data_IF_718211675212
#
_entry.id   IF_718211675212
#
_cell.length_a   1.000
_cell.length_b   1.000
_cell.length_c   1.000
_cell.angle_alpha   90.00
_cell.angle_beta   90.00
_cell.angle_gamma   90.00
#
_symmetry.space_group_name_H-M   'P 1'
#
loop_
_entity.id
_entity.type
_entity.pdbx_description
1 polymer ?
#
# COMPACT_ATOMS: atom_id res chain seq x y z
N UNK A 1 9.17 -15.47 -15.83
CA UNK A 1 9.42 -15.57 -14.42
C UNK A 1 7.67 -14.82 -13.59
N UNK A 2 7.10 -15.43 -12.96
CA UNK A 2 5.65 -15.30 -12.61
C UNK A 2 6.24 -14.06 -11.41
N UNK A 3 5.80 -12.78 -11.71
CA UNK A 3 5.39 -11.58 -11.21
C UNK A 3 3.79 -11.00 -10.76
N UNK A 4 3.90 -11.09 -9.59
CA UNK A 4 2.33 -10.76 -9.04
C UNK A 4 2.49 -8.93 -8.39
N UNK A 5 1.21 -7.88 -8.91
CA UNK A 5 1.80 -6.91 -8.34
C UNK A 5 0.08 -6.33 -7.59
N UNK A 6 0.52 -5.94 -6.64
CA UNK A 6 -1.22 -4.99 -6.13
C UNK A 6 -0.59 -3.35 -6.02
N UNK A 7 -1.56 -2.84 -6.67
CA UNK A 7 -0.88 -1.05 -6.99
C UNK A 7 -2.63 -0.56 -6.39
N UNK A 8 -2.64 -0.09 -5.34
CA UNK A 8 -3.49 -0.11 -4.81
C UNK A 8 -3.37 1.96 -4.13
N UNK A 9 -4.17 2.86 -4.86
CA UNK A 9 -4.67 4.28 -4.88
C UNK A 9 -6.09 4.64 -4.44
N UNK A 10 -5.58 5.17 -3.14
CA UNK A 10 -6.80 5.19 -2.19
C UNK A 10 -6.93 6.83 -2.12
N UNK A 11 -8.36 7.53 -2.93
CA UNK A 11 -8.95 8.89 -2.98
C UNK A 11 -9.49 9.19 -1.62
N UNK A 12 -10.43 8.20 -1.44
CA UNK A 12 -11.59 8.44 -0.97
C UNK A 12 -11.60 7.68 0.57
N UNK A 13 -12.08 9.03 1.76
CA UNK A 13 -12.13 8.36 2.95
C UNK A 13 -13.18 9.25 3.69
N UNK A 14 -14.22 8.89 3.66
CA UNK A 14 -15.51 9.79 3.89
C UNK A 14 -15.61 10.03 5.96
N UNK A 15 -15.03 8.95 6.35
CA UNK A 15 -14.72 9.05 8.05
C UNK A 15 -13.05 9.68 8.87
N UNK A 16 -12.24 9.76 7.75
CA UNK A 16 -11.43 10.60 8.05
C UNK A 16 -11.14 12.18 8.83
N UNK A 17 -12.00 12.48 9.51
CA UNK A 17 -12.16 13.99 9.96
C UNK A 17 -11.54 14.39 11.04
N UNK A 18 -10.92 15.78 11.29
CA UNK A 18 -10.58 16.04 12.36
C UNK A 18 -11.95 16.17 13.60
N UNK A 19 -12.56 16.50 13.32
CA UNK A 19 -13.77 16.41 14.18
C UNK A 19 -15.03 16.02 13.62
N UNK A 20 -16.00 15.81 14.35
CA UNK A 20 -17.21 15.34 13.24
C UNK A 20 -18.07 15.77 12.94
N UNK A 21 -17.76 17.67 12.31
CA UNK A 21 -18.34 18.41 11.48
C UNK A 21 -17.54 19.16 10.68
N UNK A 22 -16.63 18.30 10.50
CA UNK A 22 -14.58 18.90 9.66
C UNK A 22 -15.39 18.61 8.51
N UNK A 23 -14.74 18.65 7.74
CA UNK A 23 -14.89 18.22 5.86
C UNK A 23 -13.64 16.86 6.23
N UNK A 24 -14.03 15.55 5.27
CA UNK A 24 -13.61 14.34 5.42
C UNK A 24 -12.26 15.08 4.81
N UNK A 25 -11.00 13.72 5.10
CA UNK A 25 -9.70 13.97 4.51
C UNK A 25 -9.50 13.16 3.23
N UNK A 26 -10.41 13.76 1.87
CA UNK A 26 -10.23 13.07 0.93
C UNK A 26 -8.52 13.31 -0.15
N UNK A 27 -8.31 12.29 -1.03
CA UNK A 27 -7.30 13.04 -1.46
C UNK A 27 -7.32 12.83 -3.13
N UNK A 28 -6.95 13.57 -4.00
CA UNK A 28 -7.09 13.65 -5.38
C UNK A 28 -6.00 13.11 -6.31
N UNK A 29 -4.86 12.54 -6.12
CA UNK A 29 -3.87 12.15 -6.90
C UNK A 29 -3.59 10.47 -6.55
N UNK A 30 -3.88 9.99 -5.60
CA UNK A 30 -3.70 8.81 -5.15
C UNK A 30 -4.03 7.81 -6.79
N UNK A 31 -5.52 7.70 -7.22
CA UNK A 31 -6.02 7.23 -8.18
C UNK A 31 -5.05 7.28 -9.56
N UNK A 32 -4.76 7.94 -10.09
CA UNK A 32 -4.11 8.60 -11.07
C UNK A 32 -2.79 8.13 -10.95
N UNK A 33 -1.73 8.51 -9.93
CA UNK A 33 -0.55 8.00 -9.72
C UNK A 33 -0.31 6.66 -9.45
N UNK A 34 -0.89 5.96 -8.89
CA UNK A 34 -1.37 4.26 -8.66
C UNK A 34 -1.37 3.77 -10.20
N UNK A 35 -2.48 4.13 -10.78
CA UNK A 35 -2.59 3.84 -12.38
C UNK A 35 -1.97 4.11 -13.15
N UNK A 36 -0.95 5.16 -13.12
CA UNK A 36 0.11 5.38 -13.77
C UNK A 36 1.56 4.37 -13.79
N UNK A 37 1.63 3.68 -12.35
CA UNK A 37 2.58 2.73 -11.88
C UNK A 37 2.07 1.60 -12.56
N UNK A 38 0.72 1.18 -12.25
CA UNK A 38 0.40 -0.31 -12.85
C UNK A 38 0.43 -0.55 -14.13
N UNK A 39 0.32 0.59 -15.02
CA UNK A 39 0.73 0.63 -16.68
C UNK A 39 2.53 0.18 -16.95
N UNK A 40 3.11 0.69 -15.91
CA UNK A 40 3.81 0.26 -16.23
C UNK A 40 4.70 -1.04 -15.80
N UNK A 41 4.32 -0.99 -14.67
CA UNK A 41 4.76 -2.66 -14.43
C UNK A 41 4.01 -3.42 -15.18
N UNK A 42 2.86 -3.73 -15.94
CA UNK A 42 2.52 -4.41 -17.15
C UNK A 42 2.78 -4.18 -18.59
N UNK A 43 3.37 -2.88 -18.53
CA UNK A 43 3.93 -2.81 -19.95
C UNK A 43 5.88 -2.77 -19.59
N UNK A 44 6.57 -2.52 -18.71
CA UNK A 44 7.64 -2.92 -18.68
C UNK A 44 8.16 -3.88 -17.70
N UNK A 45 7.48 -4.57 -16.79
CA UNK A 45 7.75 -4.92 -15.68
C UNK A 45 7.50 -5.98 -15.59
N UNK A 46 6.68 -6.52 -16.58
CA UNK A 46 6.05 -8.59 -16.79
C UNK A 46 5.56 -8.51 -15.38
N UNK A 47 4.72 -7.80 -15.06
CA UNK A 47 3.85 -8.28 -13.92
C UNK A 47 2.59 -8.34 -14.12
N UNK A 48 1.60 -9.51 -13.33
CA UNK A 48 0.60 -9.64 -13.13
C UNK A 48 -0.35 -8.47 -12.66
N UNK A 49 -1.35 -7.36 -13.04
CA UNK A 49 -1.25 -6.20 -11.96
C UNK A 49 -2.84 -6.81 -11.46
N UNK A 50 -2.48 -6.14 -10.20
CA UNK A 50 -4.17 -6.25 -9.82
C UNK A 50 -4.61 -4.99 -9.12
N UNK A 51 -5.24 -4.09 -8.95
CA UNK A 51 -5.85 -2.85 -9.23
C UNK A 51 -6.79 -3.02 -7.86
N UNK A 52 -6.37 -1.37 -6.63
CA UNK A 52 -7.33 -0.99 -5.85
C UNK A 52 -7.53 0.14 -5.62
N UNK A 53 -8.81 0.83 -5.52
CA UNK A 53 -10.34 0.00 -6.07
C UNK A 53 -10.49 -0.14 -7.33
N UNK A 54 -10.63 -0.96 -7.62
CA UNK A 54 -10.87 -1.52 -9.46
C UNK A 54 -12.24 -0.76 -9.87
N UNK A 55 -12.21 -0.44 -11.09
CA UNK A 55 -13.12 -0.17 -11.72
C UNK A 55 -12.86 -0.49 -13.51
N UNK A 56 -13.83 -0.43 -13.93
CA UNK A 56 -13.97 -1.54 -15.29
C UNK A 56 -14.15 -0.18 -16.46
N UNK A 57 -13.46 0.02 -17.60
CA UNK A 57 -13.57 0.90 -18.46
C UNK A 57 -13.52 0.16 -20.02
N UNK A 58 -14.22 -0.26 -20.68
CA UNK A 58 -14.49 -1.03 -21.52
C UNK A 58 -13.33 -2.20 -21.16
N UNK A 59 -12.76 -2.55 -21.82
CA UNK A 59 -11.85 -4.16 -21.34
C UNK A 59 -10.51 -3.65 -20.86
N UNK A 60 -10.54 -2.83 -20.08
CA UNK A 60 -9.40 -2.27 -19.35
C UNK A 60 -9.59 -1.60 -17.84
N UNK A 61 -8.72 -2.73 -16.94
CA UNK A 61 -8.88 -2.57 -15.30
C UNK A 61 -8.16 -1.02 -14.77
N UNK A 62 -8.83 -0.29 -14.07
CA UNK A 62 -7.87 0.76 -14.07
C UNK A 62 -8.52 1.05 -12.53
N UNK A 63 -7.85 1.80 -11.94
CA UNK A 63 -7.49 2.72 -10.54
C UNK A 63 -8.39 3.93 -10.80
N UNK A 64 -9.83 3.66 -9.64
CA UNK A 64 -11.07 4.55 -9.66
C UNK A 64 -10.89 5.56 -8.70
N UNK A 65 -10.73 6.90 -8.95
CA UNK A 65 -10.62 7.64 -7.77
C UNK A 65 -11.91 7.87 -7.06
N UNK A 66 -12.79 7.77 -7.12
CA UNK A 66 -14.31 7.35 -6.47
C UNK A 66 -14.78 6.20 -5.95
N UNK A 67 -14.10 4.96 -6.25
CA UNK A 67 -13.98 4.00 -5.20
C UNK A 67 -13.84 4.25 -3.75
N UNK A 68 -14.10 3.06 -2.75
CA UNK A 68 -14.23 3.10 -1.53
C UNK A 68 -13.49 1.45 -1.69
N UNK A 69 -12.57 1.25 -0.44
CA UNK A 69 -11.67 0.13 -0.38
C UNK A 69 -12.09 -0.21 1.56
N UNK A 70 -12.20 -1.01 1.74
CA UNK A 70 -13.01 -1.26 3.07
C UNK A 70 -11.17 -1.73 3.38
N UNK A 71 -11.22 -1.85 4.75
CA UNK A 71 -9.58 -2.14 5.75
C UNK A 71 -9.59 -3.95 5.15
N UNK A 72 -10.61 -4.76 5.66
CA UNK A 72 -10.64 -6.01 4.72
C UNK A 72 -10.09 -6.71 3.97
N UNK A 73 -11.08 -5.72 2.79
CA UNK A 73 -10.76 -5.77 1.33
C UNK A 73 -9.12 -5.87 0.92
N UNK A 74 -8.52 -4.47 1.85
CA UNK A 74 -7.31 -4.44 1.62
C UNK A 74 -6.37 -5.65 2.27
N UNK A 75 -6.48 -6.00 3.50
CA UNK A 75 -5.94 -6.94 4.20
C UNK A 75 -6.03 -8.33 3.37
N UNK A 76 -7.44 -8.75 2.72
CA UNK A 76 -7.43 -9.56 1.68
C UNK A 76 -6.81 -9.80 0.55
N UNK A 77 -6.41 -8.64 -0.07
CA UNK A 77 -5.50 -8.17 -1.46
C UNK A 77 -4.51 -8.41 -0.99
N UNK A 78 -3.79 -8.06 -0.13
CA UNK A 78 -2.18 -7.99 0.49
C UNK A 78 -2.19 -9.48 0.99
N UNK A 79 -2.95 -10.35 1.76
CA UNK A 79 -2.50 -11.75 1.85
C UNK A 79 -2.49 -12.44 0.94
N UNK A 80 -3.45 -12.48 -0.48
CA UNK A 80 -3.73 -12.56 -1.98
C UNK A 80 -2.22 -12.92 -2.36
N UNK A 81 -1.74 -11.68 -2.64
CA UNK A 81 -0.35 -11.35 -2.62
C UNK A 81 0.81 -12.19 -2.33
N UNK A 82 1.11 -11.90 -1.09
CA UNK A 82 2.27 -12.62 -0.31
C UNK A 82 1.51 -13.63 0.24
N UNK A 83 1.01 -13.87 0.54
CA UNK A 83 0.35 -15.66 1.23
C UNK A 83 0.05 -16.48 0.26
N UNK A 84 -0.31 -16.41 -0.77
CA UNK A 84 -1.25 -17.42 -1.70
C UNK A 84 -1.07 -18.72 -1.27
N UNK A 85 -2.41 -19.31 -1.63
CA UNK A 85 -2.54 -20.64 -1.08
C UNK A 85 -2.20 -21.58 -2.22
N UNK A 86 -1.78 -22.86 -2.80
CA UNK A 86 -1.84 -23.51 -3.67
C UNK A 86 0.07 -23.54 -4.62
N UNK A 87 0.03 -24.14 -5.54
CA UNK A 87 0.97 -24.56 -6.44
C UNK A 87 1.74 -23.14 -7.02
N UNK A 88 0.64 -22.25 -7.29
CA UNK A 88 1.46 -20.83 -8.56
C UNK A 88 1.48 -19.69 -7.22
N UNK A 89 3.12 -19.95 -6.57
CA UNK A 89 3.12 -18.79 -5.72
C UNK A 89 4.36 -18.07 -6.79
N UNK A 90 3.83 -16.65 -6.76
CA UNK A 90 4.58 -15.82 -7.49
C UNK A 90 6.15 -15.67 -7.06
N UNK A 91 7.30 -15.53 -8.14
CA UNK A 91 8.58 -15.53 -7.58
C UNK A 91 8.63 -14.40 -7.43
N UNK A 92 8.24 -13.53 -7.87
CA UNK A 92 8.38 -11.95 -7.13
C UNK A 92 6.83 -11.30 -7.19
N UNK A 93 6.38 -10.52 -6.06
CA UNK A 93 5.13 -9.92 -5.29
C UNK A 93 5.83 -8.56 -5.09
N UNK A 94 4.81 -7.87 -5.85
CA UNK A 94 5.35 -6.16 -5.20
C UNK A 94 3.78 -5.26 -5.15
N UNK A 95 4.06 -4.88 -3.66
CA UNK A 95 3.02 -3.65 -2.85
C UNK A 95 3.62 -2.56 -3.35
N UNK A 96 2.30 -1.77 -4.21
CA UNK A 96 2.42 -0.57 -4.35
C UNK A 96 1.26 0.31 -4.11
N UNK A 97 1.60 0.89 -2.31
CA UNK A 97 0.55 1.68 -2.13
C UNK A 97 0.27 3.13 -1.58
N UNK A 98 -0.57 3.93 -2.05
CA UNK A 98 -0.54 5.58 -2.37
C UNK A 98 -1.51 5.56 -1.91
N UNK A 99 -1.51 6.69 -0.38
CA UNK A 99 -2.83 7.09 0.40
C UNK A 99 -2.30 8.09 1.57
N UNK A 100 -3.38 7.75 2.62
CA UNK A 100 -3.28 8.00 3.93
C UNK A 100 -1.82 6.76 4.91
N UNK A 101 -1.34 7.34 5.49
CA UNK A 101 -0.58 6.58 6.31
C UNK A 101 -1.16 7.72 8.04
N UNK A 102 -1.32 6.40 8.48
CA UNK A 102 -1.89 6.60 10.21
C UNK A 102 -1.07 6.25 11.13
N UNK A 103 -0.92 6.88 12.58
CA UNK A 103 -0.36 6.69 13.03
C UNK A 103 -0.66 6.78 14.68
N UNK A 104 -0.97 5.37 15.46
CA UNK A 104 -1.38 5.56 16.78
C UNK A 104 -0.41 5.40 17.82
N UNK A 105 -0.35 6.44 18.62
CA UNK A 105 0.54 6.41 19.79
C UNK A 105 -0.24 6.16 21.26
N UNK A 106 0.03 5.42 22.17
CA UNK A 106 -0.23 4.59 23.31
C UNK A 106 0.58 4.49 24.14
N UNK A 107 0.82 4.75 25.27
CA UNK A 107 1.39 3.79 26.21
C UNK A 107 3.51 4.18 26.21
N UNK A 108 3.31 4.99 25.30
CA UNK A 108 4.46 5.51 24.31
C UNK A 108 5.01 4.24 23.06
N UNK A 109 3.92 3.27 22.83
CA UNK A 109 4.18 2.54 21.75
C UNK A 109 3.44 3.26 20.30
N UNK A 110 4.14 3.31 19.71
CA UNK A 110 3.77 3.72 18.37
C UNK A 110 3.71 2.71 17.32
N UNK A 111 2.61 2.40 16.68
CA UNK A 111 2.32 1.64 15.56
C UNK A 111 1.76 2.25 14.31
N UNK A 112 2.45 2.30 13.23
CA UNK A 112 1.69 2.69 12.04
C UNK A 112 0.76 2.06 11.24
N UNK A 113 -0.21 2.62 10.41
CA UNK A 113 -1.45 1.59 9.26
C UNK A 113 -1.33 2.41 7.85
N UNK A 114 -1.21 2.04 7.23
CA UNK A 114 -1.72 1.92 6.19
C UNK A 114 -3.51 2.14 5.83
N UNK A 115 -4.04 3.53 5.57
CA UNK A 115 -5.01 4.07 5.77
C UNK A 115 -6.04 3.25 4.67
N UNK A 116 -7.18 2.72 4.85
CA UNK A 116 -8.54 2.35 3.70
C UNK A 116 -9.30 3.40 4.27
N UNK A 117 -10.57 3.10 3.29
CA UNK A 117 -11.31 3.90 3.14
C UNK A 117 -12.45 4.18 4.55
N UNK A 118 -12.61 3.53 5.38
CA UNK A 118 -13.46 3.03 5.94
C UNK A 118 -12.73 3.76 8.01
N UNK A 119 -11.43 3.64 7.45
CA UNK A 119 -10.78 4.16 8.85
C UNK A 119 -11.66 5.31 9.70
N UNK A 120 -11.73 5.41 10.68
CA UNK A 120 -12.31 6.69 11.53
C UNK A 120 -11.31 6.18 13.04
N UNK A 121 -10.32 7.29 13.47
CA UNK A 121 -9.63 7.00 14.42
C UNK A 121 -9.89 7.43 15.71
N UNK A 122 -10.98 8.27 15.89
CA UNK A 122 -12.29 8.17 17.03
C UNK A 122 -13.17 6.90 17.44
N UNK A 123 -13.31 6.09 16.33
CA UNK A 123 -13.89 4.57 16.67
C UNK A 123 -12.89 3.45 17.09
N UNK A 124 -11.45 3.89 16.99
CA UNK A 124 -10.35 3.47 16.75
C UNK A 124 -10.16 2.22 16.09
N UNK A 125 -10.38 2.80 14.36
CA UNK A 125 -10.75 1.92 13.28
C UNK A 125 -9.08 2.80 12.57
N UNK A 126 -8.44 1.75 12.73
CA UNK A 126 -7.07 2.53 12.22
C UNK A 126 -6.49 2.19 10.67
N UNK A 127 -6.74 1.33 10.65
CA UNK A 127 -6.68 0.84 8.92
C UNK A 127 -5.93 -0.67 9.33
N UNK A 128 -5.46 -1.18 7.80
CA UNK A 128 -3.80 -2.32 8.03
C UNK A 128 -2.82 -2.20 8.72
N UNK A 129 -2.46 -2.63 9.96
CA UNK A 129 -1.67 -2.86 10.51
C UNK A 129 -0.35 -2.75 10.02
N UNK A 130 0.82 -2.10 9.98
CA UNK A 130 2.02 -2.18 9.45
C UNK A 130 2.79 -3.22 10.40
N UNK A 131 2.61 -3.53 11.64
CA UNK A 131 3.17 -4.64 12.15
C UNK A 131 2.78 -5.79 12.00
N UNK A 132 1.58 -5.86 11.73
CA UNK A 132 0.74 -7.26 11.32
C UNK A 132 1.07 -7.52 9.43
N UNK A 133 1.77 -6.62 8.63
CA UNK A 133 1.91 -6.65 7.27
C UNK A 133 3.39 -6.80 7.47
N UNK A 134 3.74 -6.56 8.25
CA UNK A 134 5.59 -7.22 8.67
C UNK A 134 5.53 -8.52 8.85
N UNK A 135 4.65 -8.79 9.77
CA UNK A 135 4.17 -10.49 10.37
C UNK A 135 4.15 -11.22 9.40
N UNK A 136 3.01 -10.84 8.37
CA UNK A 136 2.54 -11.26 6.81
C UNK A 136 3.87 -11.72 5.91
N UNK A 137 4.67 -10.67 5.72
CA UNK A 137 6.01 -10.71 4.97
C UNK A 137 6.70 -11.66 5.40
N UNK A 138 7.00 -12.08 7.00
CA UNK A 138 8.32 -12.51 7.29
C UNK A 138 7.53 -14.37 6.81
N UNK A 139 6.42 -14.79 6.85
CA UNK A 139 5.64 -15.98 6.65
C UNK A 139 5.58 -16.06 5.52
N UNK A 140 5.77 -15.21 4.73
CA UNK A 140 5.07 -15.38 2.81
C UNK A 140 5.92 -16.40 2.45
N UNK A 141 5.67 -17.47 1.72
CA UNK A 141 6.47 -18.19 0.59
C UNK A 141 6.89 -17.33 -0.64
N UNK A 142 6.76 -16.37 -1.02
CA UNK A 142 7.36 -15.45 -2.26
C UNK A 142 8.64 -15.05 -1.65
N UNK A 143 9.76 -15.48 -2.89
CA UNK A 143 11.09 -15.25 -3.07
C UNK A 143 11.53 -13.72 -2.76
N UNK A 144 10.78 -13.17 -3.66
CA UNK A 144 11.60 -11.68 -3.87
C UNK A 144 9.74 -10.80 -3.51
N UNK A 145 10.38 -10.05 -2.38
CA UNK A 145 8.89 -9.14 -1.70
C UNK A 145 9.36 -7.75 -2.09
N UNK A 146 8.42 -6.88 -2.25
CA UNK A 146 8.76 -5.64 -2.93
C UNK A 146 7.82 -5.29 -2.37
N UNK A 147 7.69 -3.85 -1.27
CA UNK A 147 6.81 -3.42 -0.62
C UNK A 147 7.16 -1.49 -0.91
N UNK A 148 6.39 -0.60 -1.05
CA UNK A 148 6.47 0.47 -1.85
C UNK A 148 5.14 0.89 -1.38
N UNK A 149 5.63 1.75 -0.18
CA UNK A 149 4.75 2.92 -0.08
C UNK A 149 5.17 4.19 0.01
N UNK A 150 4.14 4.98 -0.56
CA UNK A 150 4.01 6.49 -0.93
C UNK A 150 2.48 6.77 0.16
N UNK A 151 3.37 7.36 1.43
CA UNK A 151 2.08 7.82 2.48
C UNK A 151 2.72 8.42 3.77
N UNK A 152 2.84 9.23 4.29
CA UNK A 152 2.81 9.59 5.73
C UNK A 152 2.93 8.47 6.31
N UNK A 153 4.16 8.70 7.28
CA UNK A 153 4.94 8.11 8.31
C UNK A 153 5.23 6.21 7.82
N UNK A 154 4.90 6.32 6.19
CA UNK A 154 5.65 4.91 5.80
C UNK A 154 7.26 4.53 6.41
N UNK A 155 7.67 5.58 6.84
CA UNK A 155 8.94 4.96 8.08
C UNK A 155 9.07 4.47 9.02
N UNK A 156 7.68 3.67 9.95
CA UNK A 156 7.58 3.19 10.47
C UNK A 156 7.52 1.15 10.50
N UNK A 157 7.52 1.18 9.46
CA UNK A 157 7.56 -0.31 9.05
C UNK A 157 8.97 -1.14 9.53
N UNK A 158 10.31 -0.24 9.68
CA UNK A 158 11.21 -0.94 10.09
C UNK A 158 11.98 -0.41 11.21
N UNK A 159 12.15 -1.46 12.63
CA UNK A 159 12.48 -1.04 13.67
C UNK A 159 13.11 -2.68 13.60
N UNK A 160 13.75 -3.91 12.89
CA UNK A 160 13.91 -4.79 12.99
C UNK A 160 15.04 -5.01 11.83
N UNK A 161 16.40 -5.51 12.21
CA UNK A 161 17.31 -6.18 11.12
C UNK A 161 17.51 -6.66 9.77
N UNK A 162 16.15 -6.51 8.87
CA UNK A 162 16.40 -6.86 7.67
C UNK A 162 16.02 -6.41 6.25
N UNK A 163 16.78 -6.58 5.50
CA UNK A 163 16.71 -5.60 4.22
C UNK A 163 15.61 -5.91 3.61
N UNK A 164 14.54 -4.76 3.43
CA UNK A 164 13.27 -4.65 2.66
C UNK A 164 13.49 -3.31 1.66
N UNK A 165 13.52 -3.64 0.22
CA UNK A 165 13.98 -2.43 -0.83
C UNK A 165 12.47 -1.63 -0.61
N UNK A 166 12.56 -0.79 0.28
CA UNK A 166 11.49 0.41 0.30
C UNK A 166 12.33 1.68 -0.93
N UNK A 167 11.13 1.51 -1.73
CA UNK A 167 11.30 3.26 -2.82
C UNK A 167 10.76 4.01 -2.22
N UNK A 168 10.91 5.38 -2.02
CA UNK A 168 10.18 6.85 -0.96
C UNK A 168 10.46 7.73 -1.91
N UNK A 169 9.43 7.91 -3.23
CA UNK A 169 10.37 9.43 -4.23
C UNK A 169 9.84 10.46 -3.13
N UNK A 170 10.63 11.06 -3.03
CA UNK A 170 10.87 12.37 -2.26
C UNK A 170 10.40 13.54 -3.16
N UNK A 171 9.35 14.36 -3.31
CA UNK A 171 8.99 15.07 -3.42
C UNK A 171 9.98 16.90 -2.62
N UNK A 172 10.47 17.49 -3.38
CA UNK A 172 11.29 18.77 -2.88
C UNK A 172 12.69 18.31 -2.49
N UNK A 173 13.78 19.55 -2.37
CA UNK A 173 15.40 19.14 -2.72
C UNK A 173 16.16 19.42 -1.80
N UNK A 174 16.26 18.33 -0.72
CA UNK A 174 17.53 18.45 -0.28
C UNK A 174 18.31 17.46 0.13
N UNK A 175 19.21 16.36 -0.65
CA UNK A 175 20.42 15.74 -0.68
C UNK A 175 19.39 14.66 0.17
N UNK A 176 19.60 13.47 -1.05
CA UNK A 176 19.80 12.03 -0.53
C UNK A 176 20.69 11.12 -1.55
N UNK A 177 21.64 10.40 -1.21
CA UNK A 177 22.00 9.38 -2.00
C UNK A 177 21.10 8.36 -2.64
N UNK A 178 21.11 7.68 -3.57
CA UNK A 178 20.59 6.50 -3.84
C UNK A 178 21.39 6.01 -3.72
N UNK A 179 21.34 4.73 -2.75
CA UNK A 179 22.40 3.83 -2.23
C UNK A 179 20.99 2.71 -2.64
N UNK A 180 21.56 2.51 -4.07
CA UNK A 180 21.51 1.28 -4.94
C UNK A 180 22.27 -0.40 -3.83
N UNK A 181 21.66 -1.18 -3.40
CA UNK A 181 22.10 -2.14 -3.43
C UNK A 181 21.66 -2.84 -3.96
N UNK A 182 22.50 -4.17 -4.90
CA UNK A 182 22.73 -5.13 -5.62
C UNK A 182 23.31 -5.83 -5.09
N UNK A 183 23.24 -7.06 -3.82
CA UNK A 183 23.56 -8.25 -4.25
C UNK A 183 22.62 -9.78 -4.53
#
# INVERSE_FOLDING_TARGET
MNRDALVVGINQYPFLKDTPTSKAKHLFTPANDAEAIAQRLEEYGDFRVRRLPETIQGEQRRVTSDGLVKSETLEDAIVQLFNPVGENIPETALLYFIGHGLRKNRGGVTEGFLAASDVDPRKNQWGVSLRWLRELLQKSPVKQQIVWLDCCYSRELFNSRRTVSIACPKGSPRNTRFSRVMA
#
